data_IF_322963776291
#
_entry.id   IF_322963776291
#
_cell.length_a   1.000
_cell.length_b   1.000
_cell.length_c   1.000
_cell.angle_alpha   90.00
_cell.angle_beta   90.00
_cell.angle_gamma   90.00
#
_symmetry.space_group_name_H-M   'P 1'
#
loop_
_entity.id
_entity.type
_entity.pdbx_description
1 polymer ?
#
# COMPACT_ATOMS: atom_id res chain seq x y z
N UNK A 1 -5.31 22.56 -17.89
CA UNK A 1 -5.06 22.87 -16.65
C UNK A 1 -3.67 21.39 -16.32
N UNK A 2 -2.49 21.71 -15.83
CA UNK A 2 -1.44 20.82 -15.42
C UNK A 2 -2.13 19.84 -14.43
N UNK A 3 -1.82 18.47 -14.58
CA UNK A 3 -1.80 17.66 -13.10
C UNK A 3 -1.57 17.83 -11.49
N UNK A 4 -0.46 18.99 -11.87
CA UNK A 4 -0.09 19.52 -10.61
C UNK A 4 -1.09 20.50 -10.10
N UNK A 5 -1.49 21.56 -11.12
CA UNK A 5 -2.35 22.49 -10.43
C UNK A 5 -3.74 21.93 -9.94
N UNK A 6 -4.36 20.88 -10.67
CA UNK A 6 -5.28 19.88 -10.36
C UNK A 6 -5.30 19.76 -8.49
N UNK A 7 -4.16 18.61 -8.86
CA UNK A 7 -3.87 18.23 -7.29
C UNK A 7 -4.11 19.68 -5.98
N UNK A 8 -3.18 20.69 -6.53
CA UNK A 8 -3.42 21.55 -5.28
C UNK A 8 -4.77 22.41 -5.02
N UNK A 9 -5.24 22.46 -5.90
CA UNK A 9 -6.98 23.08 -6.07
C UNK A 9 -7.79 21.85 -4.81
N UNK A 10 -7.73 20.51 -4.98
CA UNK A 10 -7.90 19.13 -4.56
C UNK A 10 -7.32 19.73 -2.88
N UNK A 11 -6.81 19.74 -2.44
CA UNK A 11 -5.82 19.91 -1.50
C UNK A 11 -6.24 21.75 -0.64
N UNK A 12 -6.63 22.06 -1.61
CA UNK A 12 -7.31 23.51 -0.95
C UNK A 12 -8.76 23.01 -0.03
N UNK A 13 -9.55 22.46 -1.26
CA UNK A 13 -10.51 21.89 -1.10
C UNK A 13 -10.77 21.23 0.15
N UNK A 14 -10.01 20.26 0.41
CA UNK A 14 -10.07 19.55 1.62
C UNK A 14 -9.91 20.26 2.81
N UNK A 15 -8.91 21.09 2.67
CA UNK A 15 -9.05 21.99 3.81
C UNK A 15 -10.17 23.00 4.36
N UNK A 16 -11.11 23.35 3.13
CA UNK A 16 -12.13 24.07 3.26
C UNK A 16 -13.16 23.18 3.83
N UNK A 17 -13.10 22.38 3.39
CA UNK A 17 -14.37 21.13 4.15
C UNK A 17 -13.71 20.48 5.86
N UNK A 18 -12.69 20.33 5.87
CA UNK A 18 -11.82 20.37 7.01
C UNK A 18 -12.48 21.30 8.34
N UNK A 19 -11.97 22.55 7.78
CA UNK A 19 -12.74 23.65 8.27
C UNK A 19 -14.17 23.43 9.00
N UNK A 20 -15.09 23.28 8.08
CA UNK A 20 -16.77 23.29 8.02
C UNK A 20 -17.00 22.01 9.38
N UNK A 21 -16.17 21.30 8.78
CA UNK A 21 -16.58 20.12 9.62
C UNK A 21 -16.03 20.29 11.21
N UNK A 22 -15.22 20.52 11.52
CA UNK A 22 -14.28 21.38 12.79
C UNK A 22 -15.45 22.82 13.37
N UNK A 23 -16.55 22.87 12.73
CA UNK A 23 -16.58 24.34 13.38
C UNK A 23 -16.04 25.65 13.25
N UNK A 24 -14.68 25.32 12.36
CA UNK A 24 -13.60 26.61 12.72
C UNK A 24 -13.86 27.44 12.00
N UNK A 25 -13.82 28.90 12.59
CA UNK A 25 -14.15 30.26 12.11
C UNK A 25 -13.07 30.96 11.50
N UNK A 26 -11.94 30.75 12.17
CA UNK A 26 -10.47 30.80 11.53
C UNK A 26 -9.87 30.71 9.93
N UNK A 27 -9.03 31.76 9.80
CA UNK A 27 -8.69 31.01 8.55
C UNK A 27 -7.72 29.59 8.44
N UNK A 28 -8.14 28.95 7.93
CA UNK A 28 -7.33 27.88 7.29
C UNK A 28 -6.58 27.84 5.86
N UNK A 29 -5.34 28.02 6.11
CA UNK A 29 -4.60 28.01 4.82
C UNK A 29 -3.61 27.06 4.42
N UNK A 30 -3.66 26.06 3.09
CA UNK A 30 -2.52 25.05 2.49
C UNK A 30 -0.74 26.14 3.28
N UNK A 31 -0.05 25.40 4.03
CA UNK A 31 1.15 25.70 4.06
C UNK A 31 1.79 25.34 2.92
N UNK A 32 2.04 23.56 2.90
CA UNK A 32 2.43 22.96 1.39
C UNK A 32 1.79 21.17 1.62
N UNK A 33 1.79 21.13 0.21
CA UNK A 33 2.03 19.31 0.05
C UNK A 33 2.94 19.04 -1.32
N UNK A 34 2.84 17.53 -0.64
CA UNK A 34 3.88 16.93 -1.80
C UNK A 34 2.95 16.29 -1.84
N UNK A 35 3.97 15.51 -3.04
CA UNK A 35 3.92 14.29 -3.90
C UNK A 35 4.19 13.05 -3.43
N UNK A 36 3.80 11.91 -3.14
CA UNK A 36 4.89 10.73 -2.82
C UNK A 36 4.08 9.22 -3.53
N UNK A 37 4.90 8.76 -4.00
CA UNK A 37 4.62 7.46 -4.77
C UNK A 37 4.09 6.21 -3.44
N UNK A 38 2.83 5.49 -3.91
CA UNK A 38 2.95 4.51 -2.90
C UNK A 38 2.35 3.07 -3.73
N UNK A 39 3.51 2.17 -3.10
CA UNK A 39 3.50 0.88 -3.77
C UNK A 39 1.93 0.34 -3.80
N UNK A 40 2.00 0.21 -4.47
CA UNK A 40 0.67 -0.66 -5.26
C UNK A 40 0.66 -2.01 -5.87
N UNK A 41 -0.19 -3.20 -5.37
CA UNK A 41 0.68 -4.34 -6.14
C UNK A 41 -0.50 -4.05 -7.64
N UNK A 42 0.04 -4.97 -8.49
CA UNK A 42 -0.86 -4.61 -9.51
C UNK A 42 -2.23 -5.08 -9.39
N UNK A 43 -2.12 -6.18 -8.79
CA UNK A 43 -3.72 -6.75 -8.63
C UNK A 43 -4.28 -6.14 -7.58
N UNK A 44 -3.84 -4.60 -6.68
CA UNK A 44 -4.37 -4.20 -6.14
C UNK A 44 -4.48 -4.57 -4.28
N UNK A 45 -4.20 -6.05 -4.36
CA UNK A 45 -3.77 -6.60 -3.50
C UNK A 45 -2.84 -6.76 -2.54
N UNK A 46 -2.54 -7.00 -1.39
CA UNK A 46 -1.68 -6.90 -0.12
C UNK A 46 -0.72 -8.04 -0.51
N UNK A 47 0.52 -8.16 -0.16
CA UNK A 47 1.40 -9.27 -0.91
C UNK A 47 2.12 -9.30 0.56
N UNK A 48 1.67 -10.20 0.83
CA UNK A 48 2.53 -10.96 2.86
C UNK A 48 2.83 -12.57 2.33
N UNK A 49 3.93 -12.91 3.04
CA UNK A 49 4.94 -14.13 2.45
C UNK A 49 6.01 -14.01 2.28
N UNK A 50 6.65 -15.45 1.64
CA UNK A 50 7.96 -15.93 1.51
C UNK A 50 7.72 -15.63 0.12
N UNK A 51 8.63 -15.28 -0.34
CA UNK A 51 8.68 -15.04 -2.37
C UNK A 51 9.38 -16.26 -2.76
N UNK A 52 8.46 -16.54 -4.13
CA UNK A 52 9.01 -17.67 -4.33
C UNK A 52 8.85 -17.06 -5.54
N UNK A 53 9.93 -18.51 -6.56
CA UNK A 53 10.86 -18.28 -7.82
C UNK A 53 9.55 -18.62 -8.75
N UNK A 54 9.51 -18.46 -10.43
CA UNK A 54 8.98 -19.30 -11.53
C UNK A 54 8.34 -20.51 -11.31
N UNK A 55 9.29 -21.35 -10.47
CA UNK A 55 8.91 -22.73 -10.52
C UNK A 55 7.88 -23.05 -9.31
N UNK A 56 7.63 -22.05 -8.51
CA UNK A 56 6.83 -21.91 -7.27
C UNK A 56 7.72 -22.49 -5.93
N UNK A 57 8.95 -22.60 -5.84
CA UNK A 57 9.75 -22.92 -4.87
C UNK A 57 10.04 -21.50 -3.63
N UNK A 58 10.06 -21.92 -2.50
CA UNK A 58 9.84 -20.91 -1.95
C UNK A 58 11.73 -20.72 -1.94
N UNK A 59 11.78 -18.91 -1.97
CA UNK A 59 13.51 -18.49 -1.36
C UNK A 59 13.48 -18.38 -0.03
N UNK A 60 14.81 -18.72 0.16
CA UNK A 60 15.40 -18.11 1.70
C UNK A 60 15.57 -17.10 1.66
N UNK A 61 15.52 -16.79 2.97
CA UNK A 61 15.76 -15.03 3.13
C UNK A 61 15.05 -14.20 2.68
N UNK A 62 14.16 -14.42 1.97
CA UNK A 62 13.10 -13.29 1.70
C UNK A 62 11.82 -13.22 1.79
N UNK A 63 11.16 -12.64 2.77
CA UNK A 63 9.63 -12.31 3.08
C UNK A 63 9.29 -10.59 2.92
N UNK A 64 8.13 -11.13 1.89
CA UNK A 64 7.59 -9.44 1.29
C UNK A 64 6.39 -9.31 2.31
N UNK A 65 6.23 -7.84 2.62
CA UNK A 65 5.54 -7.37 3.21
C UNK A 65 4.87 -5.92 2.40
N UNK A 66 4.28 -5.85 1.38
CA UNK A 66 3.83 -4.96 0.54
C UNK A 66 2.52 -4.79 0.51
N UNK A 67 1.76 -3.63 0.68
CA UNK A 67 0.18 -3.04 0.83
C UNK A 67 0.48 -1.98 0.73
N UNK A 68 -0.70 -1.37 -0.01
CA UNK A 68 -1.26 0.56 -0.36
C UNK A 68 -1.63 0.79 1.26
N UNK A 69 -2.21 0.31 1.74
CA UNK A 69 -2.49 0.60 3.65
C UNK A 69 -1.34 0.42 4.71
N UNK A 70 -0.12 0.46 4.16
CA UNK A 70 0.91 -0.43 5.00
C UNK A 70 1.19 0.25 6.36
N UNK A 71 0.79 1.37 6.77
CA UNK A 71 1.23 1.88 8.10
C UNK A 71 -0.44 1.41 8.87
N UNK A 72 -1.63 1.53 8.30
CA UNK A 72 -2.87 0.90 9.20
C UNK A 72 -2.38 -0.22 9.40
N UNK A 73 -2.16 -1.39 8.68
CA UNK A 73 -2.21 -2.80 8.70
C UNK A 73 -0.78 -3.48 9.20
N UNK A 74 0.50 -2.43 9.22
CA UNK A 74 2.19 -2.59 9.77
C UNK A 74 1.70 -3.86 10.95
N UNK A 75 0.60 -3.42 12.30
CA UNK A 75 0.87 -4.54 13.30
C UNK A 75 0.58 -5.54 12.96
N UNK A 76 -0.72 -5.54 12.25
CA UNK A 76 -1.26 -7.04 12.08
C UNK A 76 -0.35 -7.63 11.07
N UNK A 77 0.24 -7.33 9.92
CA UNK A 77 0.92 -7.66 8.89
C UNK A 77 2.41 -7.97 9.56
N UNK A 78 2.70 -6.89 10.35
CA UNK A 78 4.44 -7.48 11.17
C UNK A 78 4.17 -8.85 11.76
N UNK A 79 2.92 -8.68 13.00
CA UNK A 79 2.44 -9.81 13.90
C UNK A 79 2.39 -11.01 12.87
N UNK A 80 1.52 -11.29 12.46
CA UNK A 80 1.36 -12.52 11.43
C UNK A 80 2.80 -13.33 10.24
N UNK A 81 3.21 -12.08 10.05
CA UNK A 81 4.55 -12.40 9.42
C UNK A 81 5.64 -12.90 10.43
N UNK A 82 6.19 -12.50 11.00
CA UNK A 82 7.01 -12.96 12.34
C UNK A 82 6.51 -14.42 12.78
N UNK A 83 5.36 -14.41 13.04
CA UNK A 83 4.53 -15.97 13.32
C UNK A 83 4.73 -16.90 12.78
N UNK A 84 4.18 -16.66 11.23
CA UNK A 84 4.58 -17.49 9.82
C UNK A 84 6.31 -17.51 9.73
N UNK A 85 7.19 -16.78 10.03
CA UNK A 85 8.75 -16.67 9.55
C UNK A 85 9.36 -17.88 10.88
N UNK A 86 9.12 -17.35 11.92
CA UNK A 86 9.10 -18.20 12.85
C UNK A 86 8.84 -19.88 13.26
N UNK A 87 7.49 -20.21 13.35
CA UNK A 87 7.04 -21.11 13.02
C UNK A 87 6.63 -22.28 12.26
N UNK A 88 6.69 -21.52 11.04
CA UNK A 88 6.59 -21.85 9.62
C UNK A 88 5.30 -22.00 8.92
N UNK A 89 3.96 -21.75 10.10
CA UNK A 89 2.48 -21.81 9.98
C UNK A 89 1.88 -20.35 9.59
N UNK A 90 0.91 -20.57 8.25
CA UNK A 90 0.57 -19.67 7.92
C UNK A 90 -0.64 -19.33 8.49
N UNK A 91 -0.96 -18.21 9.01
CA UNK A 91 -2.03 -17.74 9.16
C UNK A 91 -3.48 -17.65 8.83
N UNK A 92 -4.37 -17.73 8.67
CA UNK A 92 -5.98 -17.70 7.72
C UNK A 92 -6.27 -16.53 7.16
N UNK A 93 -6.11 -15.28 8.41
CA UNK A 93 -6.00 -14.26 8.02
C UNK A 93 -5.40 -13.38 6.88
N UNK A 94 -4.17 -14.35 6.18
CA UNK A 94 -2.94 -13.47 5.46
C UNK A 94 -3.04 -14.69 4.22
N UNK A 95 -3.94 -15.72 4.25
CA UNK A 95 -3.49 -16.93 2.82
C UNK A 95 -3.81 -16.72 1.89
N UNK A 96 -4.92 -15.56 1.65
CA UNK A 96 -4.58 -15.11 0.07
C UNK A 96 -3.83 -14.41 -0.41
N UNK A 97 -3.14 -13.52 0.34
CA UNK A 97 -1.88 -12.55 0.18
C UNK A 97 -0.44 -12.85 -0.17
N UNK A 98 0.04 -14.40 -0.57
CA UNK A 98 0.88 -14.78 -1.57
C UNK A 98 1.36 -13.98 -2.29
N UNK A 99 2.83 -13.77 -2.38
CA UNK A 99 3.78 -13.23 -3.26
C UNK A 99 3.18 -14.31 -4.58
N UNK A 100 2.89 -13.88 -5.32
CA UNK A 100 2.75 -14.76 -6.36
C UNK A 100 4.30 -14.50 -7.80
N UNK A 101 4.58 -15.28 -8.43
CA UNK A 101 5.55 -14.65 -9.44
C UNK A 101 4.96 -14.46 -10.79
N UNK A 102 4.84 -12.78 -11.01
CA UNK A 102 4.62 -12.85 -12.42
C UNK A 102 5.17 -13.75 -13.77
N UNK A 103 4.80 -14.21 -13.70
CA UNK A 103 4.67 -14.84 -15.84
C UNK A 103 5.27 -13.83 -17.00
N UNK A 104 6.44 -13.05 -17.30
CA UNK A 104 6.78 -12.20 -18.19
C UNK A 104 5.58 -12.16 -19.13
N UNK A 105 4.86 -12.89 -19.00
CA UNK A 105 3.87 -13.11 -20.31
C UNK A 105 2.90 -12.06 -19.94
N UNK A 106 2.21 -11.70 -19.17
CA UNK A 106 1.16 -10.68 -19.16
C UNK A 106 1.80 -9.37 -19.21
N UNK A 107 1.15 -9.03 -20.31
CA UNK A 107 1.41 -7.22 -20.84
C UNK A 107 1.33 -6.25 -19.82
N UNK A 108 2.59 -5.62 -19.29
CA UNK A 108 2.52 -4.81 -18.64
C UNK A 108 1.29 -3.32 -19.71
N UNK A 109 0.44 -2.91 -19.60
CA UNK A 109 -0.62 -1.98 -19.97
C UNK A 109 0.40 -1.18 -19.29
N UNK A 110 0.71 -0.08 -19.93
CA UNK A 110 1.18 1.18 -19.54
C UNK A 110 -0.27 2.17 -18.98
N UNK A 111 -0.10 2.16 -17.78
CA UNK A 111 -0.70 2.96 -17.00
C UNK A 111 -0.56 4.40 -17.03
#
# INVERSE_FOLDING_TARGET
MSKVQNIKETAEKLIQDMATRLNYNGKMILDYFTLGSRPLPIDGRPKIGRLVNSKGQKINGIYLAVMHSGITNAPLAGKLGIDEVITGNRNNLIQDFLPQTFNKSENFQDV
#
